data_IF_665673927620
#
_entry.id   IF_665673927620
#
_cell.length_a   1.000
_cell.length_b   1.000
_cell.length_c   1.000
_cell.angle_alpha   90.00
_cell.angle_beta   90.00
_cell.angle_gamma   90.00
#
_symmetry.space_group_name_H-M   'P 1'
#
loop_
_entity.id
_entity.type
_entity.pdbx_description
1 polymer ?
#
# COMPACT_ATOMS: atom_id res chain seq x y z
N UNK A 1 -22.55 8.20 8.49
CA UNK A 1 -21.97 8.52 7.35
C UNK A 1 -20.85 8.20 7.55
N UNK A 2 -19.87 7.04 8.06
CA UNK A 2 -18.65 6.74 8.38
C UNK A 2 -17.56 7.75 7.09
N UNK A 3 -16.87 7.95 7.02
CA UNK A 3 -15.76 9.11 6.34
C UNK A 3 -15.31 8.05 5.46
N UNK A 4 -14.98 8.52 4.31
CA UNK A 4 -14.17 7.97 3.08
C UNK A 4 -12.91 7.63 3.95
N UNK A 5 -12.33 6.70 4.41
CA UNK A 5 -10.94 6.84 4.66
C UNK A 5 -10.16 5.53 3.67
N UNK A 6 -8.56 5.88 3.98
CA UNK A 6 -7.60 5.08 3.20
C UNK A 6 -6.82 4.48 4.61
N UNK A 7 -6.08 3.31 3.99
CA UNK A 7 -5.30 2.59 4.47
C UNK A 7 -4.14 2.44 3.93
N UNK A 8 -3.05 3.11 4.14
CA UNK A 8 -1.85 3.32 4.41
C UNK A 8 -0.81 2.35 5.07
N UNK A 9 -0.40 1.39 3.98
CA UNK A 9 1.16 1.01 5.03
C UNK A 9 2.25 1.03 4.22
N UNK A 10 3.30 1.26 5.30
CA UNK A 10 4.95 1.59 5.15
C UNK A 10 5.48 0.58 6.34
N UNK A 11 6.36 0.14 6.15
CA UNK A 11 7.16 -0.26 7.34
C UNK A 11 8.44 0.30 7.54
N UNK A 12 8.83 1.32 6.89
CA UNK A 12 9.97 2.14 6.84
C UNK A 12 9.51 3.52 7.63
N UNK A 13 9.93 3.75 9.06
CA UNK A 13 9.40 4.93 9.78
C UNK A 13 9.68 6.15 9.12
N UNK A 14 10.42 6.73 8.10
CA UNK A 14 10.49 7.59 7.66
C UNK A 14 8.95 8.09 6.41
N UNK A 15 8.93 6.78 6.22
CA UNK A 15 8.17 7.02 4.68
C UNK A 15 6.61 7.16 5.54
N UNK A 16 6.45 6.22 6.80
CA UNK A 16 5.51 6.40 7.81
C UNK A 16 5.10 7.86 8.14
N UNK A 17 6.04 8.19 8.98
CA UNK A 17 6.36 9.62 8.94
C UNK A 17 6.06 11.04 8.32
N UNK A 18 6.33 10.78 7.34
CA UNK A 18 6.13 11.87 5.48
C UNK A 18 4.68 11.39 5.34
N UNK A 19 3.69 10.01 5.30
CA UNK A 19 2.68 10.16 5.03
C UNK A 19 1.98 10.74 5.87
N UNK A 20 2.15 10.68 7.30
CA UNK A 20 1.40 11.67 8.20
C UNK A 20 1.13 13.28 7.84
N UNK A 21 2.63 13.36 7.49
CA UNK A 21 2.91 14.84 7.29
C UNK A 21 1.80 15.17 6.40
N UNK A 22 2.15 14.37 5.24
CA UNK A 22 0.89 14.87 4.01
C UNK A 22 -0.43 14.92 4.13
N UNK A 23 -1.13 13.66 5.18
CA UNK A 23 -2.09 13.83 5.49
C UNK A 23 -2.62 14.71 6.42
N UNK A 24 -1.84 15.41 7.32
CA UNK A 24 -1.88 16.48 8.20
C UNK A 24 -1.44 17.89 7.38
N UNK A 25 -1.22 18.00 6.12
CA UNK A 25 -0.70 19.14 5.07
C UNK A 25 -2.48 18.79 4.20
N UNK A 26 -3.18 18.03 4.49
CA UNK A 26 -4.48 17.88 3.24
C UNK A 26 -3.76 17.28 1.87
N UNK A 27 -2.45 16.92 1.60
CA UNK A 27 -2.25 17.01 0.51
C UNK A 27 -2.59 15.49 -0.45
N UNK A 28 -2.38 14.50 0.63
CA UNK A 28 -3.24 12.88 0.33
C UNK A 28 -4.41 12.85 0.99
N UNK A 29 -5.43 11.66 0.21
CA UNK A 29 -6.48 11.41 0.99
C UNK A 29 -6.51 11.57 2.60
N UNK A 30 -7.73 11.25 3.57
CA UNK A 30 -7.18 10.91 5.35
C UNK A 30 -7.26 9.70 5.22
N UNK A 31 -6.49 9.24 5.85
CA UNK A 31 -6.18 7.27 6.15
C UNK A 31 -5.40 7.18 7.76
N UNK A 32 -5.21 5.77 7.77
CA UNK A 32 -4.69 5.54 8.89
C UNK A 32 -3.23 5.06 8.51
N UNK A 33 -2.35 5.22 9.04
CA UNK A 33 -0.85 5.45 8.54
C UNK A 33 -0.25 3.91 9.75
N UNK A 34 0.16 2.37 9.09
CA UNK A 34 0.33 1.53 9.69
C UNK A 34 1.54 0.85 9.50
N UNK A 35 2.84 1.42 10.20
CA UNK A 35 4.32 0.90 9.99
C UNK A 35 4.28 -0.28 10.58
N UNK A 36 3.50 -1.55 10.55
CA UNK A 36 3.79 -2.83 10.67
C UNK A 36 4.48 -3.60 9.39
N UNK A 37 4.82 -4.63 9.27
CA UNK A 37 4.80 -5.73 8.66
C UNK A 37 3.81 -5.89 7.64
N UNK A 38 3.58 -5.67 6.09
CA UNK A 38 2.42 -6.62 5.93
C UNK A 38 2.57 -8.20 5.58
N UNK A 39 3.34 -8.30 6.43
CA UNK A 39 3.25 -10.35 7.49
C UNK A 39 2.37 -9.99 8.35
N UNK A 40 2.05 -9.18 9.03
CA UNK A 40 1.75 -8.31 10.36
C UNK A 40 -0.19 -8.44 9.97
N UNK A 41 -0.20 -7.70 8.87
CA UNK A 41 -1.51 -7.37 8.36
C UNK A 41 -2.56 -8.36 7.45
N UNK A 42 -3.89 -8.05 8.58
CA UNK A 42 -4.97 -9.14 8.24
C UNK A 42 -5.97 -8.80 7.49
N UNK A 43 -6.79 -9.54 7.10
CA UNK A 43 -7.60 -9.22 6.45
C UNK A 43 -8.74 -8.09 7.47
N UNK A 44 -8.84 -8.43 8.87
CA UNK A 44 -9.99 -7.97 9.69
C UNK A 44 -9.36 -6.17 9.56
N UNK A 45 -7.86 -6.14 9.72
CA UNK A 45 -6.73 -4.69 9.72
C UNK A 45 -7.86 -4.14 8.43
N UNK A 46 -7.81 -4.53 7.33
CA UNK A 46 -8.60 -3.67 6.00
C UNK A 46 -9.82 -3.87 5.58
N UNK A 47 -10.87 -3.96 7.10
CA UNK A 47 -12.15 -3.82 6.53
C UNK A 47 -12.31 -2.47 7.24
N UNK A 48 -13.42 -1.94 6.21
CA UNK A 48 -13.81 -0.28 6.18
C UNK A 48 -12.94 0.46 5.79
N UNK A 49 -11.72 0.14 5.12
CA UNK A 49 -11.43 0.80 4.20
C UNK A 49 -12.07 1.30 2.56
N UNK A 50 -11.52 2.56 2.14
CA UNK A 50 -12.14 2.39 0.83
C UNK A 50 -11.24 2.18 0.03
N UNK A 51 -9.90 2.89 0.27
CA UNK A 51 -8.66 2.56 -0.30
C UNK A 51 -7.17 1.92 0.53
N UNK A 52 -7.01 1.09 -0.22
CA UNK A 52 -5.83 0.35 0.52
C UNK A 52 -4.51 0.06 0.19
N UNK A 53 -3.20 1.00 0.46
CA UNK A 53 -2.01 1.18 -0.35
C UNK A 53 -1.16 0.50 0.33
N UNK A 54 -0.47 -0.32 0.08
CA UNK A 54 0.44 -1.29 0.40
C UNK A 54 2.19 -0.51 -0.06
N UNK A 55 2.95 -0.80 0.60
CA UNK A 55 4.20 -0.13 0.02
C UNK A 55 3.78 1.31 -0.04
N UNK A 56 3.60 2.17 0.50
CA UNK A 56 2.79 3.39 0.50
C UNK A 56 3.95 4.33 -0.03
N UNK A 57 5.45 4.50 0.37
CA UNK A 57 6.25 5.13 0.36
C UNK A 57 6.38 6.84 0.36
N UNK A 58 6.21 7.17 -0.84
CA UNK A 58 6.07 8.84 -0.60
C UNK A 58 4.47 9.17 -0.80
N UNK A 59 3.94 8.36 -0.87
CA UNK A 59 2.42 8.50 -1.09
C UNK A 59 1.99 8.95 -2.43
N UNK A 60 2.83 8.47 -3.58
CA UNK A 60 2.73 8.55 -4.91
C UNK A 60 1.41 7.68 -6.12
N UNK A 61 1.08 6.87 -4.43
CA UNK A 61 -0.39 6.09 -5.70
C UNK A 61 -1.77 7.06 -5.10
N UNK A 62 -2.08 7.67 -3.66
CA UNK A 62 -2.68 8.45 -3.58
C UNK A 62 -2.75 9.77 -4.47
N UNK A 63 -1.67 10.48 -4.74
CA UNK A 63 -1.33 11.41 -5.87
C UNK A 63 -2.01 11.00 -7.23
N UNK A 64 -1.33 9.89 -7.54
CA UNK A 64 -1.42 9.64 -9.10
C UNK A 64 -3.01 9.07 -9.50
N UNK A 65 -3.95 8.65 -8.08
CA UNK A 65 -5.16 8.38 -8.51
C UNK A 65 -6.25 9.55 -8.46
N UNK A 66 -5.34 10.62 -7.56
CA UNK A 66 -5.91 12.37 -7.36
C UNK A 66 -6.47 12.90 -8.84
N UNK A 67 -4.96 12.58 -9.23
CA UNK A 67 -4.68 13.22 -10.62
C UNK A 67 -5.20 12.61 -11.87
N UNK A 68 -5.65 11.27 -11.37
CA UNK A 68 -5.94 10.76 -12.65
C UNK A 68 -8.13 10.77 -12.16
N UNK A 69 -8.23 12.06 -11.52
CA UNK A 69 -9.49 11.98 -11.34
C UNK A 69 -10.57 10.46 -10.43
N UNK A 70 -9.90 9.92 -9.57
CA UNK A 70 -10.40 9.18 -8.89
C UNK A 70 -10.63 8.95 -7.98
N UNK A 71 -12.17 8.97 -7.66
CA UNK A 71 -12.47 9.65 -6.48
C UNK A 71 -12.39 8.84 -5.26
N UNK A 72 -12.36 9.46 -4.22
CA UNK A 72 -12.09 9.20 -2.91
C UNK A 72 -13.07 7.83 -1.82
N UNK A 73 -14.25 7.73 -2.71
CA UNK A 73 -15.56 7.08 -2.67
C UNK A 73 -14.82 5.70 -3.09
N UNK A 74 -14.41 5.54 -4.30
CA UNK A 74 -14.43 4.20 -5.11
C UNK A 74 -12.94 3.55 -4.88
N UNK A 75 -13.54 2.69 -4.60
CA UNK A 75 -12.38 1.43 -4.21
C UNK A 75 -11.36 1.15 -4.99
N UNK A 76 -10.27 0.88 -3.73
CA UNK A 76 -8.78 0.67 -4.88
C UNK A 76 -7.60 -0.15 -4.24
N UNK A 77 -7.04 -0.94 -4.69
CA UNK A 77 -6.03 -1.18 -3.69
C UNK A 77 -4.67 -0.91 -4.87
N UNK A 78 -3.94 -0.94 -4.09
CA UNK A 78 -2.46 -0.24 -5.07
C UNK A 78 -1.40 -1.07 -4.07
N UNK A 79 -0.17 -1.59 -5.07
CA UNK A 79 1.23 -1.83 -4.00
C UNK A 79 2.34 -1.90 -4.72
N UNK A 80 3.25 -1.35 -4.29
CA UNK A 80 4.73 -1.23 -5.19
C UNK A 80 5.44 -2.34 -4.08
N UNK A 81 5.23 -3.54 -3.93
CA UNK A 81 6.30 -4.40 -3.20
C UNK A 81 7.50 -3.82 -3.77
N UNK A 82 8.79 -3.85 -2.34
CA UNK A 82 10.04 -3.62 -2.29
C UNK A 82 10.71 -4.34 -3.38
N UNK A 83 11.90 -4.29 -4.54
CA UNK A 83 12.60 -5.29 -5.60
C UNK A 83 13.97 -5.71 -5.12
N UNK A 84 13.71 -5.75 -4.06
CA UNK A 84 15.51 -5.97 -3.33
C UNK A 84 15.36 -7.43 -3.93
N UNK A 85 14.65 -8.88 -4.25
CA UNK A 85 14.91 -9.92 -5.49
C UNK A 85 15.30 -9.19 -6.62
N UNK A 86 14.93 -8.61 -7.21
CA UNK A 86 14.70 -8.13 -9.05
C UNK A 86 15.67 -7.37 -9.55
N UNK A 87 16.28 -6.60 -8.01
CA UNK A 87 17.36 -5.13 -8.89
C UNK A 87 18.93 -6.07 -9.17
N UNK A 88 18.83 -5.18 -10.37
CA UNK A 88 20.22 -6.54 -11.42
C UNK A 88 21.88 -5.45 -10.24
N UNK A 89 21.42 -5.52 -9.25
CA UNK A 89 22.64 -5.07 -7.91
C UNK A 89 22.93 -5.73 -6.74
N UNK A 90 21.86 -7.11 -6.94
CA UNK A 90 21.67 -8.14 -5.85
C UNK A 90 22.12 -9.06 -6.15
N UNK A 91 22.51 -9.97 -5.30
CA UNK A 91 22.18 -11.93 -5.78
C UNK A 91 21.25 -11.68 -6.10
N UNK A 92 20.32 -12.14 -7.20
CA UNK A 92 19.41 -12.96 -7.87
C UNK A 92 18.64 -14.00 -7.13
N UNK A 93 18.09 -13.96 -6.15
CA UNK A 93 17.01 -15.36 -5.30
C UNK A 93 15.75 -15.03 -5.87
N UNK A 94 14.97 -14.03 -6.43
CA UNK A 94 14.01 -14.47 -7.25
C UNK A 94 12.71 -14.78 -6.48
N UNK A 95 11.79 -16.00 -7.07
CA UNK A 95 11.13 -15.67 -6.15
C UNK A 95 11.06 -16.93 -4.74
N UNK A 96 12.20 -17.58 -4.49
CA UNK A 96 13.16 -18.25 -3.22
C UNK A 96 13.37 -17.13 -2.33
N UNK A 97 13.71 -15.90 -2.18
CA UNK A 97 13.85 -14.83 -1.23
C UNK A 97 12.76 -14.73 0.00
N UNK A 98 13.06 -15.17 1.33
CA UNK A 98 12.44 -14.87 2.02
C UNK A 98 11.70 -13.42 2.31
N UNK A 99 12.49 -12.60 1.76
CA UNK A 99 12.01 -11.25 1.85
C UNK A 99 10.92 -10.87 0.51
N UNK A 100 10.60 -11.80 0.29
CA UNK A 100 9.55 -11.76 -1.00
C UNK A 100 8.03 -11.22 -0.53
N UNK A 101 7.80 -9.99 -0.27
CA UNK A 101 6.39 -9.58 0.11
C UNK A 101 5.52 -9.75 -0.58
N UNK A 102 5.53 -10.05 -2.06
CA UNK A 102 4.29 -9.93 -2.87
C UNK A 102 3.45 -11.13 -2.43
N UNK A 103 3.68 -11.97 -2.40
CA UNK A 103 3.35 -13.37 -1.42
C UNK A 103 2.48 -12.75 -0.40
N UNK A 104 2.94 -12.09 0.53
CA UNK A 104 1.98 -11.28 1.61
C UNK A 104 0.75 -10.80 1.05
N UNK A 105 1.17 -9.41 0.11
CA UNK A 105 0.21 -9.02 -0.53
C UNK A 105 -0.81 -9.57 -1.43
N UNK A 106 -0.03 -10.83 -2.00
CA UNK A 106 -1.13 -11.64 -2.64
C UNK A 106 -1.98 -12.46 -1.92
N UNK A 107 -1.31 -13.03 -0.73
CA UNK A 107 -2.17 -13.31 0.50
C UNK A 107 -3.27 -12.49 0.53
N UNK A 108 -3.17 -11.24 1.21
CA UNK A 108 -4.44 -10.65 1.43
C UNK A 108 -5.28 -10.10 0.07
N UNK A 109 -4.81 -10.00 -1.21
CA UNK A 109 -5.86 -9.55 -2.23
C UNK A 109 -6.66 -11.28 -2.36
N UNK A 110 -5.95 -12.14 -2.20
CA UNK A 110 -6.70 -13.58 -2.48
C UNK A 110 -8.33 -13.66 -1.30
N UNK A 111 -7.59 -13.09 -0.44
CA UNK A 111 -8.25 -13.20 1.31
C UNK A 111 -9.16 -11.98 1.04
N UNK A 112 -8.86 -11.00 0.88
CA UNK A 112 -10.30 -9.91 0.64
C UNK A 112 -11.15 -9.26 -0.60
N UNK A 113 -10.10 -9.90 -1.84
CA UNK A 113 -10.91 -10.13 -3.23
C UNK A 113 -11.14 -8.77 -3.34
N UNK A 114 -10.14 -7.51 -3.47
CA UNK A 114 -10.69 -6.41 -4.22
C UNK A 114 -10.92 -6.63 -5.33
N UNK A 115 -11.79 -5.30 -5.63
CA UNK A 115 -12.65 -5.33 -7.44
C UNK A 115 -11.52 -4.78 -8.00
N UNK A 116 -10.49 -4.07 -7.64
CA UNK A 116 -9.46 -3.62 -8.47
C UNK A 116 -8.43 -3.46 -7.86
N UNK A 117 -7.03 -3.59 -8.26
CA UNK A 117 -5.64 -3.70 -8.27
C UNK A 117 -4.98 -3.02 -9.00
N UNK A 118 -3.90 -2.00 -8.03
CA UNK A 118 -3.07 -1.25 -9.68
C UNK A 118 -1.62 -2.02 -8.85
N UNK A 119 -0.84 -2.57 -9.62
CA UNK A 119 0.54 -2.94 -9.19
C UNK A 119 2.02 -2.57 -9.70
N UNK A 120 2.84 -2.01 -9.09
CA UNK A 120 4.07 -1.51 -10.29
C UNK A 120 5.32 -2.30 -9.79
N UNK A 121 6.34 -2.70 -10.49
CA UNK A 121 7.45 -3.65 -10.24
C UNK A 121 8.37 -3.15 -11.45
N UNK A 122 10.05 -3.15 -11.22
CA UNK A 122 10.62 -3.26 -12.10
C UNK A 122 11.39 -4.57 -12.49
#
# INVERSE_FOLDING_TARGET
MAGVMNYYNDNDPKAAAWLRELIAANLIPPGEVDERSIEDVTKSDLQGYTQVHMFAGIGGWAEALRIAGWTADRPVWTGSCPCQPFSMAGKQRGEKDPRNLWAEFRRLIYECRPAIVFGEQV
#
